data_IF_108141817049
#
_entry.id   IF_108141817049
#
_cell.length_a   1.000
_cell.length_b   1.000
_cell.length_c   1.000
_cell.angle_alpha   90.00
_cell.angle_beta   90.00
_cell.angle_gamma   90.00
#
_symmetry.space_group_name_H-M   'P 1'
#
loop_
_entity.id
_entity.type
_entity.pdbx_description
1 polymer ?
#
# COMPACT_ATOMS: atom_id res chain seq x y z
N UNK A 1 -50.37 -49.71 -0.20
CA UNK A 1 -49.42 -49.94 -0.50
C UNK A 1 -48.39 -49.21 -1.69
N UNK A 2 -47.52 -47.80 -1.56
CA UNK A 2 -46.43 -47.74 -1.76
C UNK A 2 -46.07 -47.68 -3.37
N UNK A 3 -45.40 -46.89 -3.68
CA UNK A 3 -44.75 -45.75 -2.99
C UNK A 3 -44.29 -44.52 -3.82
N UNK A 4 -44.35 -43.02 -2.94
CA UNK A 4 -43.80 -42.06 -4.18
C UNK A 4 -42.01 -42.23 -4.29
N UNK A 5 -41.37 -42.01 -5.14
CA UNK A 5 -40.16 -42.04 -5.50
C UNK A 5 -39.95 -40.68 -6.54
N UNK A 6 -40.43 -39.78 -5.84
CA UNK A 6 -38.99 -38.32 -6.13
C UNK A 6 -38.02 -39.20 -6.58
N UNK A 7 -37.38 -38.65 -8.00
CA UNK A 7 -35.79 -38.97 -8.24
C UNK A 7 -35.27 -37.37 -9.27
N UNK A 8 -35.50 -36.60 -8.27
CA UNK A 8 -34.61 -35.40 -9.01
C UNK A 8 -33.35 -35.48 -8.88
N UNK A 9 -32.89 -35.94 -9.81
CA UNK A 9 -30.93 -36.19 -9.56
C UNK A 9 -31.02 -34.76 -10.44
N UNK A 10 -30.52 -34.02 -9.34
CA UNK A 10 -29.68 -32.73 -9.13
C UNK A 10 -28.30 -33.60 -10.16
N UNK A 11 -27.91 -33.39 -11.43
CA UNK A 11 -26.14 -33.28 -11.72
C UNK A 11 -25.74 -32.52 -11.27
N UNK A 12 -25.59 -32.86 -9.92
CA UNK A 12 -24.25 -32.05 -9.57
C UNK A 12 -22.70 -32.49 -10.97
N UNK A 13 -22.69 -31.70 -11.87
CA UNK A 13 -22.19 -31.45 -12.87
C UNK A 13 -20.63 -31.41 -11.89
N UNK A 14 -19.75 -32.42 -12.66
CA UNK A 14 -18.19 -32.43 -12.02
C UNK A 14 -17.53 -31.43 -12.65
N UNK A 15 -17.39 -30.42 -11.20
CA UNK A 15 -16.97 -29.35 -11.35
C UNK A 15 -15.85 -29.38 -13.01
N UNK A 16 -16.31 -27.98 -13.30
CA UNK A 16 -15.85 -28.69 -14.86
C UNK A 16 -14.05 -27.54 -14.82
N UNK A 17 -13.00 -28.54 -14.85
CA UNK A 17 -11.73 -27.63 -14.69
C UNK A 17 -11.47 -26.29 -15.43
N UNK A 18 -12.50 -25.70 -15.97
CA UNK A 18 -12.69 -24.63 -16.60
C UNK A 18 -12.91 -23.23 -15.63
N UNK A 19 -13.57 -23.96 -14.82
CA UNK A 19 -14.92 -22.98 -13.18
C UNK A 19 -13.14 -22.97 -12.27
N UNK A 20 -12.35 -23.70 -11.85
CA UNK A 20 -11.50 -23.68 -11.13
C UNK A 20 -10.46 -22.73 -11.83
N UNK A 21 -9.94 -22.60 -13.38
CA UNK A 21 -9.10 -21.75 -14.06
C UNK A 21 -9.40 -20.32 -13.92
N UNK A 22 -10.78 -20.60 -14.02
CA UNK A 22 -11.69 -19.03 -13.78
C UNK A 22 -11.38 -18.52 -12.30
N UNK A 23 -11.79 -18.97 -11.34
CA UNK A 23 -11.75 -18.62 -10.19
C UNK A 23 -10.01 -18.55 -9.83
N UNK A 24 -9.53 -19.04 -10.21
CA UNK A 24 -7.61 -18.54 -9.76
C UNK A 24 -7.59 -17.79 -10.22
N UNK A 25 -7.94 -17.66 -11.81
CA UNK A 25 -7.13 -16.43 -12.56
C UNK A 25 -7.75 -14.52 -11.97
N UNK A 26 -9.53 -15.11 -11.12
CA UNK A 26 -9.71 -13.91 -10.31
C UNK A 26 -9.33 -13.78 -8.87
N UNK A 27 -8.97 -14.75 -8.59
CA UNK A 27 -8.36 -14.23 -6.98
C UNK A 27 -6.80 -13.99 -7.24
N UNK A 28 -6.09 -14.55 -8.31
CA UNK A 28 -5.26 -13.42 -9.05
C UNK A 28 -4.92 -12.32 -9.02
N UNK A 29 -5.94 -11.95 -9.81
CA UNK A 29 -6.35 -10.48 -10.14
C UNK A 29 -6.86 -9.49 -8.73
N UNK A 30 -7.59 -10.18 -8.23
CA UNK A 30 -8.16 -9.32 -6.41
C UNK A 30 -6.71 -9.28 -5.99
N UNK A 31 -6.18 -10.23 -5.72
CA UNK A 31 -4.58 -10.17 -4.87
C UNK A 31 -3.22 -8.96 -5.98
N UNK A 32 -3.63 -8.96 -7.01
CA UNK A 32 -2.94 -8.01 -7.49
C UNK A 32 -3.01 -6.32 -7.13
N UNK A 33 -4.53 -6.27 -7.31
CA UNK A 33 -5.10 -5.12 -7.26
C UNK A 33 -5.09 -4.59 -6.19
N UNK A 34 -5.33 -5.83 -4.91
CA UNK A 34 -4.79 -5.42 -3.60
C UNK A 34 -3.53 -5.02 -2.89
N UNK A 35 -2.65 -5.60 -3.82
CA UNK A 35 -1.28 -5.03 -3.43
C UNK A 35 -0.87 -3.84 -4.01
N UNK A 36 -1.23 -3.66 -5.27
CA UNK A 36 -1.08 -2.14 -5.98
C UNK A 36 -1.46 -1.54 -5.04
N UNK A 37 -3.09 -1.10 -4.68
CA UNK A 37 -3.34 -0.04 -3.79
C UNK A 37 -2.29 0.13 -2.45
N UNK A 38 -1.60 -1.12 -1.81
CA UNK A 38 -0.94 -0.91 -0.60
C UNK A 38 0.12 -0.34 -1.06
N UNK A 39 1.01 -1.03 -2.12
CA UNK A 39 2.14 -0.18 -2.63
C UNK A 39 2.20 1.01 -2.99
N UNK A 40 0.98 1.54 -3.69
CA UNK A 40 0.74 3.31 -3.85
C UNK A 40 0.46 4.08 -2.42
N UNK A 41 -0.01 2.88 -1.21
CA UNK A 41 -0.28 3.78 0.27
C UNK A 41 1.48 3.93 0.49
N UNK A 42 2.21 3.06 0.66
CA UNK A 42 3.31 3.09 0.98
C UNK A 42 4.32 4.30 0.20
N UNK A 43 4.00 3.99 -1.21
CA UNK A 43 4.98 5.12 -1.71
C UNK A 43 4.92 6.18 -1.85
N UNK A 44 3.28 6.75 -1.19
CA UNK A 44 2.93 8.19 -0.92
C UNK A 44 2.85 8.47 0.63
N UNK A 45 2.61 7.63 1.43
CA UNK A 45 2.37 7.78 2.28
C UNK A 45 3.85 7.85 3.31
N UNK A 46 4.23 6.82 3.23
CA UNK A 46 5.35 6.78 4.12
C UNK A 46 6.46 7.32 3.70
N UNK A 47 6.91 8.08 2.72
CA UNK A 47 8.29 9.15 2.88
C UNK A 47 7.61 10.36 3.76
N UNK A 48 6.56 10.58 3.75
CA UNK A 48 5.70 11.96 4.54
C UNK A 48 5.75 12.05 5.94
N UNK A 49 5.34 10.81 6.87
CA UNK A 49 5.79 9.89 7.82
C UNK A 49 7.03 10.01 8.55
N UNK A 50 7.91 9.49 7.59
CA UNK A 50 9.40 9.21 7.72
C UNK A 50 9.91 10.62 7.93
N UNK A 51 9.69 11.59 6.84
CA UNK A 51 10.46 12.79 7.11
C UNK A 51 9.93 13.88 8.10
N UNK A 52 8.43 13.27 8.37
CA UNK A 52 7.62 14.44 9.74
C UNK A 52 8.34 13.48 10.70
N UNK A 53 9.20 12.23 11.27
CA UNK A 53 9.91 11.94 11.91
C UNK A 53 11.31 12.31 12.45
N UNK A 54 11.80 12.45 10.94
CA UNK A 54 13.08 13.54 11.56
C UNK A 54 13.09 14.81 11.10
N UNK A 55 11.98 15.56 11.01
CA UNK A 55 12.06 17.14 11.07
C UNK A 55 11.94 17.40 12.51
N UNK A 56 10.95 16.42 13.52
CA UNK A 56 10.16 16.24 14.89
C UNK A 56 11.76 16.28 15.91
N UNK A 57 12.74 15.25 15.46
CA UNK A 57 13.67 14.50 16.17
C UNK A 57 14.63 16.13 15.83
N UNK A 58 15.08 16.39 14.59
CA UNK A 58 16.35 17.45 14.32
C UNK A 58 15.89 18.79 14.88
N UNK A 59 14.51 19.47 14.71
CA UNK A 59 13.99 20.53 14.90
C UNK A 59 13.67 20.70 16.42
N UNK A 60 13.20 19.30 17.32
CA UNK A 60 12.87 19.20 18.45
C UNK A 60 11.68 19.55 18.53
N UNK A 61 10.50 19.20 17.74
CA UNK A 61 9.19 19.73 17.45
C UNK A 61 8.61 18.21 17.70
N UNK A 62 7.05 18.62 17.80
CA UNK A 62 6.14 17.58 17.66
C UNK A 62 5.71 17.52 16.00
N UNK A 63 5.25 15.97 16.55
CA UNK A 63 4.88 15.71 14.68
C UNK A 63 3.99 16.30 14.12
N UNK A 64 2.70 17.21 14.18
CA UNK A 64 1.71 18.21 13.45
C UNK A 64 2.87 19.73 13.15
N UNK A 65 3.73 19.98 13.99
CA UNK A 65 4.79 21.09 13.77
C UNK A 65 5.59 20.83 12.93
N UNK A 66 6.35 19.62 12.98
CA UNK A 66 7.35 19.12 12.17
C UNK A 66 6.24 19.11 10.33
N UNK A 67 4.84 18.44 10.37
CA UNK A 67 4.29 18.12 9.07
C UNK A 67 3.72 20.31 8.57
N UNK A 68 3.32 20.71 9.24
CA UNK A 68 3.42 22.01 9.18
C UNK A 68 4.55 22.60 8.63
N UNK A 69 5.09 22.66 9.15
CA UNK A 69 7.29 22.93 8.88
C UNK A 69 7.36 22.51 7.28
N UNK A 70 7.01 21.27 7.04
CA UNK A 70 7.25 20.35 5.58
C UNK A 70 6.13 21.14 4.54
N UNK A 71 5.42 21.27 5.02
CA UNK A 71 4.17 22.08 4.24
C UNK A 71 4.48 23.40 3.79
N UNK A 72 5.08 24.20 4.83
CA UNK A 72 5.25 25.83 4.66
C UNK A 72 6.17 25.56 3.60
N UNK A 73 7.27 24.85 3.26
CA UNK A 73 8.69 25.10 2.58
C UNK A 73 8.08 24.27 1.47
N UNK A 74 7.24 23.42 1.22
CA UNK A 74 6.95 23.03 0.10
C UNK A 74 5.95 23.91 -1.04
N UNK A 75 5.39 24.58 0.10
CA UNK A 75 4.20 25.98 -0.66
C UNK A 75 5.10 27.30 -0.95
N UNK A 76 6.01 27.57 0.12
CA UNK A 76 6.80 28.18 -0.17
C UNK A 76 8.20 28.30 -1.19
N UNK A 77 7.96 27.19 -1.79
CA UNK A 77 9.00 26.44 -2.96
C UNK A 77 8.26 26.01 -4.38
N UNK A 78 6.78 26.11 -4.19
CA UNK A 78 6.03 24.95 -5.10
C UNK A 78 6.12 24.09 -5.21
N UNK A 79 6.62 23.23 -4.18
CA UNK A 79 7.00 21.73 -4.30
C UNK A 79 6.13 20.77 -3.75
N UNK A 80 6.00 19.75 -4.50
CA UNK A 80 5.04 18.95 -4.22
C UNK A 80 5.94 18.22 -2.92
N UNK A 81 4.71 17.58 -1.79
CA UNK A 81 5.09 17.58 -0.39
C UNK A 81 5.62 16.20 -0.48
N UNK A 82 5.37 15.17 -1.02
CA UNK A 82 5.96 14.00 -1.82
C UNK A 82 7.11 13.79 -2.12
N UNK A 83 7.72 14.56 -3.26
CA UNK A 83 9.08 14.91 -3.49
C UNK A 83 10.06 15.44 -2.35
N UNK A 84 9.55 16.20 -1.93
CA UNK A 84 10.46 16.62 -1.19
C UNK A 84 10.64 15.73 0.45
N UNK A 85 9.37 14.93 0.53
CA UNK A 85 9.96 14.33 1.46
C UNK A 85 10.91 12.69 1.22
N UNK A 86 10.13 12.39 -0.10
CA UNK A 86 11.27 11.41 -0.28
C UNK A 86 12.77 12.04 -0.75
N UNK A 87 12.95 12.96 -1.32
CA UNK A 87 14.18 13.45 -1.07
C UNK A 87 14.86 13.67 0.45
N UNK A 88 14.22 13.99 1.21
CA UNK A 88 15.07 14.01 2.34
C UNK A 88 14.70 13.02 3.11
N UNK A 89 14.57 11.35 2.93
CA UNK A 89 14.30 10.16 3.29
C UNK A 89 15.68 9.78 2.90
N UNK A 90 15.80 10.23 1.28
CA UNK A 90 16.97 9.73 0.46
C UNK A 90 18.55 10.20 1.05
N UNK A 91 18.61 11.46 0.97
CA UNK A 91 19.45 12.24 1.46
C UNK A 91 20.09 11.51 3.14
N UNK A 92 18.86 11.23 3.61
CA UNK A 92 19.39 10.63 5.29
C UNK A 92 19.94 9.36 5.20
N UNK A 93 18.95 8.40 4.06
CA UNK A 93 19.85 7.13 4.03
C UNK A 93 20.93 7.08 3.20
N UNK A 94 21.31 7.83 2.42
CA UNK A 94 22.68 8.23 2.12
C UNK A 94 24.10 8.87 3.27
N UNK A 95 23.39 9.60 4.32
CA UNK A 95 24.46 9.70 5.13
C UNK A 95 24.52 9.23 6.02
N UNK A 96 23.60 8.32 6.64
CA UNK A 96 24.28 6.66 7.74
C UNK A 96 25.04 5.81 6.84
N UNK A 97 24.87 5.52 5.27
CA UNK A 97 25.69 4.92 4.58
C UNK A 97 27.04 5.34 4.72
N UNK A 98 27.53 7.02 5.17
CA UNK A 98 28.95 7.43 5.16
C UNK A 98 29.28 7.52 6.67
N UNK A 99 28.48 7.15 7.66
CA UNK A 99 28.90 6.98 8.62
C UNK A 99 29.22 5.57 9.26
N UNK A 100 29.25 5.06 8.40
CA UNK A 100 29.32 3.25 8.67
C UNK A 100 30.81 2.47 8.29
N UNK A 101 31.73 3.50 7.56
CA UNK A 101 33.29 3.54 6.98
C UNK A 101 33.95 3.89 8.41
#
# INVERSE_FOLDING_TARGET
MSETMLSTATSAGSPDPTDDVVAMRDRIRFYRARAEQLQYALDHRLPIEQAKGILAERYQIDIDAAFEMLRSFCRNNNMKIHDVARTLVDQLSEGDRRVSC
#
